data_IF_587731099690
#
_entry.id   IF_587731099690
#
_cell.length_a   1.000
_cell.length_b   1.000
_cell.length_c   1.000
_cell.angle_alpha   90.00
_cell.angle_beta   90.00
_cell.angle_gamma   90.00
#
_symmetry.space_group_name_H-M   'P 1'
#
loop_
_entity.id
_entity.type
_entity.pdbx_description
1 polymer ?
#
# COMPACT_ATOMS: atom_id res chain seq x y z
N UNK A 1 -16.10 -68.41 -15.96
CA UNK A 1 -16.14 -69.08 -17.19
C UNK A 1 -16.49 -67.59 -17.70
N UNK A 2 -15.72 -66.84 -18.48
CA UNK A 2 -16.00 -65.29 -19.44
C UNK A 2 -17.30 -64.36 -19.34
N UNK A 3 -16.85 -62.91 -18.78
CA UNK A 3 -16.89 -61.77 -20.12
C UNK A 3 -17.63 -61.01 -20.22
N UNK A 4 -17.74 -59.81 -20.18
CA UNK A 4 -17.99 -59.26 -20.78
C UNK A 4 -18.45 -57.40 -20.15
N UNK A 5 -17.93 -56.66 -19.73
CA UNK A 5 -17.25 -55.79 -20.64
C UNK A 5 -18.43 -54.62 -21.08
N UNK A 6 -18.90 -53.38 -20.27
CA UNK A 6 -19.20 -52.30 -20.69
C UNK A 6 -18.02 -51.02 -19.70
N UNK A 7 -16.89 -50.57 -19.89
CA UNK A 7 -16.76 -49.67 -20.62
C UNK A 7 -17.32 -47.91 -20.26
N UNK A 8 -17.17 -47.31 -19.30
CA UNK A 8 -17.35 -45.88 -19.53
C UNK A 8 -16.08 -45.25 -18.95
N UNK A 9 -15.50 -44.18 -19.67
CA UNK A 9 -14.66 -43.58 -19.56
C UNK A 9 -14.12 -42.63 -18.67
N UNK A 10 -13.50 -42.92 -18.06
CA UNK A 10 -13.04 -41.93 -16.90
C UNK A 10 -11.72 -41.03 -17.83
N UNK A 11 -12.60 -40.12 -17.78
CA UNK A 11 -11.22 -38.85 -18.03
C UNK A 11 -10.38 -38.27 -17.23
N UNK A 12 -9.25 -38.54 -17.94
CA UNK A 12 -8.25 -38.12 -17.04
C UNK A 12 -7.77 -36.50 -17.98
N UNK A 13 -8.48 -35.85 -16.11
CA UNK A 13 -7.90 -34.45 -16.40
C UNK A 13 -5.79 -34.27 -15.46
N UNK A 14 -5.74 -33.72 -16.66
CA UNK A 14 -4.56 -33.70 -16.39
C UNK A 14 -3.80 -32.27 -15.88
N UNK A 15 -3.26 -32.78 -14.65
CA UNK A 15 -2.22 -31.96 -13.98
C UNK A 15 -1.17 -31.95 -14.69
N UNK A 16 -1.64 -30.85 -15.65
CA UNK A 16 -0.64 -29.82 -15.98
C UNK A 16 0.36 -29.36 -15.20
N UNK A 17 1.38 -29.82 -14.73
CA UNK A 17 2.65 -29.33 -14.32
C UNK A 17 3.00 -28.01 -14.69
N UNK A 18 2.41 -27.07 -14.34
CA UNK A 18 2.57 -25.14 -14.89
C UNK A 18 4.08 -25.79 -14.09
N UNK A 19 4.52 -25.46 -15.65
CA UNK A 19 6.36 -25.12 -15.14
C UNK A 19 6.67 -23.72 -14.93
N UNK A 20 7.89 -24.05 -13.70
CA UNK A 20 8.24 -23.04 -13.03
C UNK A 20 8.37 -21.91 -14.17
N UNK A 21 7.46 -21.24 -14.10
CA UNK A 21 7.68 -19.53 -14.61
C UNK A 21 8.55 -19.39 -13.89
N UNK A 22 10.39 -18.91 -14.79
CA UNK A 22 11.03 -18.32 -13.94
C UNK A 22 10.67 -17.26 -13.86
N UNK A 23 10.76 -16.87 -12.10
CA UNK A 23 11.15 -15.15 -11.83
C UNK A 23 11.42 -14.51 -12.82
N UNK A 24 10.71 -13.52 -13.17
CA UNK A 24 11.20 -12.41 -14.03
C UNK A 24 12.21 -12.28 -13.21
N UNK A 25 13.34 -12.16 -14.44
CA UNK A 25 15.05 -11.24 -14.07
C UNK A 25 14.75 -10.00 -13.59
N UNK A 26 15.15 -9.80 -12.11
CA UNK A 26 15.16 -9.04 -11.60
C UNK A 26 16.32 -7.73 -13.11
N UNK A 27 16.00 -6.71 -13.60
CA UNK A 27 16.56 -5.90 -14.15
C UNK A 27 17.61 -4.81 -13.36
N UNK A 28 17.52 -4.16 -12.40
CA UNK A 28 17.56 -3.53 -10.97
C UNK A 28 16.87 -4.02 -9.75
N UNK A 29 18.09 -3.29 -8.29
CA UNK A 29 18.00 -3.57 -7.44
C UNK A 29 18.50 -2.40 -6.37
N UNK A 30 17.43 -1.69 -5.82
CA UNK A 30 18.02 -0.43 -5.15
C UNK A 30 18.97 -1.15 -3.69
N UNK A 31 20.33 -0.83 -3.86
CA UNK A 31 20.74 -0.65 -2.66
C UNK A 31 20.93 0.24 -2.18
N UNK A 32 20.40 0.01 -0.53
CA UNK A 32 20.49 0.73 0.18
C UNK A 32 20.81 -0.12 1.75
N UNK A 33 21.01 -0.11 3.43
CA UNK A 33 20.78 -0.96 4.38
C UNK A 33 19.64 -1.05 4.80
N UNK A 34 18.63 -1.53 3.99
CA UNK A 34 16.68 -2.05 3.84
C UNK A 34 17.34 -3.19 3.54
N UNK A 35 16.18 -4.00 5.07
CA UNK A 35 15.83 -5.37 4.80
C UNK A 35 15.29 -6.31 3.55
N UNK A 36 14.49 -5.26 2.11
CA UNK A 36 14.26 -5.83 1.30
C UNK A 36 14.06 -4.49 0.08
N UNK A 37 15.03 -4.77 -0.86
CA UNK A 37 15.38 -3.45 -1.54
C UNK A 37 14.30 -3.10 -2.68
N UNK A 38 14.08 -2.33 -3.17
CA UNK A 38 13.38 -1.73 -4.33
C UNK A 38 13.93 -2.61 -5.28
N UNK A 39 13.04 -2.90 -6.16
CA UNK A 39 13.20 -4.11 -7.62
C UNK A 39 12.26 -3.45 -8.41
N UNK A 40 13.20 -3.66 -9.73
CA UNK A 40 12.59 -3.52 -10.98
C UNK A 40 12.77 -4.00 -11.94
N UNK A 41 11.58 -4.58 -12.94
CA UNK A 41 11.93 -5.88 -13.56
C UNK A 41 10.91 -5.75 -14.77
N UNK A 42 11.08 -6.17 -15.70
CA UNK A 42 9.88 -6.70 -16.72
C UNK A 42 9.52 -7.96 -16.50
N UNK A 43 8.27 -8.02 -16.65
CA UNK A 43 7.07 -8.87 -16.32
C UNK A 43 6.99 -9.99 -17.67
N UNK A 44 6.19 -11.24 -17.52
CA UNK A 44 6.34 -11.86 -18.74
C UNK A 44 5.43 -11.49 -19.78
N UNK A 45 5.12 -10.71 -19.63
CA UNK A 45 4.10 -9.39 -20.66
C UNK A 45 5.04 -8.90 -21.53
N UNK A 46 6.23 -8.80 -20.96
CA UNK A 46 7.40 -7.69 -21.42
C UNK A 46 7.14 -5.81 -20.81
N UNK A 47 6.13 -5.59 -19.73
CA UNK A 47 6.18 -4.66 -18.94
C UNK A 47 6.78 -4.22 -18.37
N UNK A 48 7.13 -3.18 -17.51
CA UNK A 48 8.18 -2.54 -16.65
C UNK A 48 7.15 -2.92 -15.44
N UNK A 49 7.84 -3.66 -14.59
CA UNK A 49 7.46 -3.71 -12.92
C UNK A 49 8.36 -3.21 -12.05
N UNK A 50 7.76 -2.82 -11.17
CA UNK A 50 8.03 -2.17 -9.90
C UNK A 50 7.56 -2.18 -8.51
N UNK A 51 8.28 -2.95 -7.85
CA UNK A 51 8.28 -3.44 -6.24
C UNK A 51 8.83 -2.27 -5.76
N UNK A 52 8.06 -1.65 -4.82
CA UNK A 52 8.66 -0.44 -3.92
C UNK A 52 7.94 -1.00 -2.32
N UNK A 53 8.95 -1.86 -1.98
CA UNK A 53 8.94 -2.48 -0.20
C UNK A 53 8.45 -0.77 0.85
N UNK A 54 9.46 0.20 0.44
CA UNK A 54 9.43 0.84 0.93
C UNK A 54 8.33 1.79 1.24
N UNK A 55 6.56 1.25 0.57
CA UNK A 55 5.68 2.28 0.81
C UNK A 55 4.66 1.19 1.09
N UNK A 56 4.76 -0.61 1.12
CA UNK A 56 3.52 -1.14 1.39
C UNK A 56 4.02 -2.22 0.39
N UNK A 57 4.69 -2.26 -0.60
CA UNK A 57 5.42 -3.95 -1.45
C UNK A 57 4.05 -3.19 -2.41
N UNK A 58 3.43 -2.18 -3.19
CA UNK A 58 2.76 -1.75 -3.84
C UNK A 58 3.74 -1.84 -5.46
N UNK A 59 2.62 -2.15 -6.29
CA UNK A 59 3.83 -3.16 -7.78
C UNK A 59 3.36 -1.74 -8.51
N UNK A 60 4.39 -0.83 -9.15
CA UNK A 60 3.59 0.27 -10.13
C UNK A 60 4.15 -0.60 -11.00
N UNK A 61 3.09 -0.84 -12.57
CA UNK A 61 3.35 -1.00 -14.10
C UNK A 61 3.09 -0.25 -15.06
N UNK A 62 4.52 -0.36 -16.02
CA UNK A 62 4.35 0.96 -17.00
C UNK A 62 4.66 -0.09 -18.16
N UNK A 63 4.99 0.60 -19.27
CA UNK A 63 5.66 0.37 -20.61
C UNK A 63 6.95 1.17 -20.58
N UNK A 64 8.25 0.40 -20.85
CA UNK A 64 9.18 1.09 -21.45
C UNK A 64 9.63 1.90 -22.58
N UNK A 65 10.49 2.70 -22.33
CA UNK A 65 11.04 3.08 -23.60
C UNK A 65 12.32 3.44 -23.46
N UNK A 66 12.94 2.95 -24.38
CA UNK A 66 14.84 2.56 -24.56
C UNK A 66 15.23 4.39 -24.99
N UNK A 67 16.12 5.31 -24.09
CA UNK A 67 16.32 6.57 -25.13
C UNK A 67 17.83 6.67 -24.85
N UNK A 68 18.58 7.32 -25.24
CA UNK A 68 19.81 7.74 -25.69
C UNK A 68 20.09 8.31 -23.89
N UNK A 69 19.55 8.19 -23.47
CA UNK A 69 20.29 8.82 -22.02
C UNK A 69 20.15 7.71 -20.69
N UNK A 70 19.07 6.43 -21.09
CA UNK A 70 18.74 5.79 -19.76
C UNK A 70 17.76 5.26 -20.77
N UNK A 71 16.60 4.25 -19.37
CA UNK A 71 15.25 3.77 -19.99
C UNK A 71 14.46 4.34 -18.96
N UNK A 72 13.14 4.84 -19.97
CA UNK A 72 12.16 5.48 -18.81
C UNK A 72 10.65 4.37 -18.65
N UNK A 73 10.38 4.51 -17.63
CA UNK A 73 8.98 3.76 -17.59
C UNK A 73 7.73 4.33 -17.76
N UNK A 74 7.21 4.32 -17.99
CA UNK A 74 5.84 5.33 -18.54
C UNK A 74 5.05 4.53 -17.51
N UNK A 75 4.61 5.12 -16.35
CA UNK A 75 3.54 4.18 -15.45
C UNK A 75 2.19 4.55 -15.83
N UNK A 76 1.35 3.34 -15.45
CA UNK A 76 -0.06 3.59 -15.94
C UNK A 76 -0.94 2.72 -15.11
N UNK A 77 -0.28 1.86 -14.51
CA UNK A 77 -0.87 1.50 -13.13
C UNK A 77 -0.34 0.45 -11.63
N UNK A 78 -0.92 0.82 -10.55
CA UNK A 78 -0.77 0.24 -9.40
C UNK A 78 -1.31 -0.78 -9.01
N UNK A 79 -0.59 -1.95 -8.39
CA UNK A 79 -1.18 -2.72 -7.58
C UNK A 79 -0.84 -2.98 -6.19
N UNK A 80 -2.02 -2.88 -5.59
CA UNK A 80 -1.89 -3.18 -4.08
C UNK A 80 -2.80 -4.11 -3.52
N UNK A 81 -1.95 -5.03 -2.68
CA UNK A 81 -2.21 -5.96 -1.93
C UNK A 81 -2.56 -6.09 -0.18
N UNK A 82 -3.59 -5.94 0.01
CA UNK A 82 -3.63 -5.45 1.87
C UNK A 82 -4.37 -6.89 2.07
N UNK A 83 -3.30 -7.54 3.28
CA UNK A 83 -3.60 -8.45 4.45
C UNK A 83 -3.86 -7.79 5.45
N UNK A 84 -5.24 -8.63 6.12
CA UNK A 84 -5.36 -8.18 7.76
C UNK A 84 -6.01 -9.47 8.54
N UNK A 85 -5.88 -9.38 9.45
CA UNK A 85 -6.47 -10.88 10.76
C UNK A 85 -8.05 -11.10 10.11
N UNK A 86 -8.75 -10.57 9.52
CA UNK A 86 -10.52 -10.97 8.79
C UNK A 86 -10.33 -11.01 7.48
N UNK A 87 -9.08 -10.71 6.88
CA UNK A 87 -9.35 -10.40 5.33
C UNK A 87 -8.35 -9.91 4.63
N UNK A 88 -9.19 -9.64 3.60
CA UNK A 88 -7.59 -8.68 2.27
C UNK A 88 -8.64 -7.69 1.17
N UNK A 89 -7.64 -7.15 0.66
CA UNK A 89 -8.43 -6.10 -0.10
C UNK A 89 -7.16 -6.38 -1.59
N UNK A 90 -7.61 -6.52 -2.33
CA UNK A 90 -6.47 -6.39 -3.70
C UNK A 90 -7.80 -5.20 -4.27
N UNK A 91 -6.59 -3.78 -4.36
CA UNK A 91 -6.90 -2.76 -5.34
C UNK A 91 -5.79 -3.06 -6.76
N UNK A 92 -6.33 -2.55 -7.94
CA UNK A 92 -5.62 -1.54 -9.09
C UNK A 92 -6.24 -0.60 -8.89
N UNK A 93 -5.06 0.92 -9.06
CA UNK A 93 -5.15 2.11 -9.73
C UNK A 93 -5.03 1.87 -10.73
N UNK A 94 -5.63 3.11 -11.44
CA UNK A 94 -5.18 4.37 -12.87
C UNK A 94 -4.15 5.01 -11.85
N UNK A 95 -2.85 4.66 -12.65
CA UNK A 95 -1.65 5.38 -12.01
C UNK A 95 -1.30 6.55 -13.13
N UNK A 96 -0.01 7.59 -13.03
CA UNK A 96 0.04 8.34 -14.26
C UNK A 96 1.58 8.69 -13.61
N UNK A 97 2.45 8.82 -14.72
CA UNK A 97 4.16 9.08 -14.02
C UNK A 97 5.00 8.84 -15.47
N UNK A 98 6.53 9.20 -15.18
CA UNK A 98 7.58 8.65 -16.01
C UNK A 98 8.58 8.34 -14.70
N UNK A 99 9.55 7.64 -14.70
CA UNK A 99 10.77 7.36 -14.22
C UNK A 99 11.90 7.42 -15.32
N UNK A 100 13.05 7.72 -15.08
CA UNK A 100 14.09 7.41 -15.75
C UNK A 100 15.29 6.81 -14.92
N UNK A 101 15.85 5.53 -15.54
CA UNK A 101 16.81 4.91 -15.12
C UNK A 101 17.87 5.50 -15.95
N UNK A 102 19.05 5.89 -15.67
CA UNK A 102 20.22 6.59 -16.17
C UNK A 102 21.86 6.06 -15.65
N UNK A 103 22.41 5.32 -16.30
CA UNK A 103 23.30 4.60 -15.45
C UNK A 103 24.86 5.92 -15.19
N UNK A 104 24.91 5.49 -14.06
CA UNK A 104 26.15 6.40 -13.27
C UNK A 104 27.40 5.74 -13.04
N UNK A 105 28.46 5.92 -12.23
CA UNK A 105 29.42 4.97 -12.30
C UNK A 105 29.17 4.08 -11.20
N UNK A 106 29.11 2.71 -11.42
CA UNK A 106 28.88 1.95 -10.10
C UNK A 106 27.39 1.65 -10.33
N UNK A 107 26.65 2.15 -11.27
CA UNK A 107 25.26 1.61 -11.00
C UNK A 107 23.99 2.54 -12.10
N UNK A 108 22.67 3.06 -11.52
CA UNK A 108 21.80 3.18 -12.11
C UNK A 108 21.60 4.76 -11.02
N UNK A 109 21.01 5.44 -11.69
CA UNK A 109 20.05 6.79 -10.38
C UNK A 109 18.86 6.88 -11.30
N UNK A 110 17.93 6.84 -10.86
CA UNK A 110 16.25 6.90 -10.93
C UNK A 110 16.25 8.39 -10.79
N UNK A 111 15.30 8.93 -11.45
CA UNK A 111 14.69 10.44 -12.11
C UNK A 111 13.14 10.64 -12.33
N UNK A 112 12.43 11.24 -11.36
CA UNK A 112 11.30 11.33 -11.67
C UNK A 112 11.21 12.38 -12.91
N UNK A 113 10.84 11.93 -14.05
CA UNK A 113 10.61 13.30 -15.01
C UNK A 113 8.77 13.34 -15.26
N UNK A 114 7.85 12.50 -14.64
CA UNK A 114 6.78 13.40 -14.54
C UNK A 114 6.30 12.59 -13.20
N UNK A 115 5.63 13.44 -12.31
CA UNK A 115 4.89 12.95 -11.01
C UNK A 115 4.15 11.79 -10.35
N UNK A 116 4.83 10.92 -10.20
CA UNK A 116 4.13 9.78 -10.08
C UNK A 116 2.74 10.03 -9.11
N UNK A 117 1.53 9.71 -9.83
CA UNK A 117 0.15 10.16 -9.52
C UNK A 117 -0.66 8.93 -9.17
N UNK A 118 -1.82 8.73 -8.25
CA UNK A 118 -2.81 8.08 -7.93
C UNK A 118 -3.91 8.50 -8.84
N UNK A 119 -4.59 8.32 -9.81
CA UNK A 119 -5.83 8.63 -10.43
C UNK A 119 -7.04 8.41 -10.13
N UNK A 120 -7.37 6.90 -9.56
CA UNK A 120 -8.05 6.24 -9.26
C UNK A 120 -8.51 4.91 -9.45
N UNK A 121 -9.22 4.43 -8.17
CA UNK A 121 -9.17 2.62 -8.33
C UNK A 121 -9.93 2.04 -9.44
N UNK A 122 -8.85 1.15 -10.94
CA UNK A 122 -10.01 0.13 -11.66
C UNK A 122 -10.51 -0.78 -11.47
N UNK A 123 -10.26 -1.26 -10.60
CA UNK A 123 -10.61 -2.80 -9.78
C UNK A 123 -10.07 -2.97 -8.64
N UNK A 124 -11.25 -3.63 -8.06
CA UNK A 124 -10.64 -4.04 -6.98
C UNK A 124 -11.88 -5.38 -6.53
N UNK A 125 -11.01 -5.99 -5.73
CA UNK A 125 -11.66 -7.37 -4.94
C UNK A 125 -11.63 -7.50 -3.16
N UNK A 126 -12.75 -7.35 -2.59
CA UNK A 126 -12.27 -7.60 -1.27
C UNK A 126 -13.29 -8.23 -0.45
N UNK A 127 -12.07 -9.18 0.74
CA UNK A 127 -12.98 -10.24 1.66
C UNK A 127 -12.64 -9.93 2.93
N UNK A 128 -13.97 -9.97 3.39
CA UNK A 128 -14.11 -9.29 4.83
C UNK A 128 -14.92 -10.88 5.18
N UNK A 129 -14.15 -11.58 6.64
CA UNK A 129 -14.62 -12.50 7.07
C UNK A 129 -15.14 -13.79 6.12
N UNK A 130 -15.91 -14.27 6.04
CA UNK A 130 -17.34 -14.96 5.14
C UNK A 130 -17.56 -13.78 3.83
N UNK A 131 -17.71 -12.62 4.20
CA UNK A 131 -18.43 -12.75 2.74
C UNK A 131 -16.85 -11.68 1.58
N UNK A 132 -17.58 -11.75 0.34
CA UNK A 132 -16.96 -11.32 -0.71
C UNK A 132 -17.40 -10.66 -1.52
N UNK A 133 -16.65 -9.15 -1.74
CA UNK A 133 -17.39 -7.63 -2.73
C UNK A 133 -16.36 -8.36 -3.84
N UNK A 134 -17.25 -8.36 -5.48
CA UNK A 134 -16.21 -8.23 -7.01
C UNK A 134 -17.42 -7.18 -7.20
N UNK A 135 -16.62 -6.78 -8.89
CA UNK A 135 -17.10 -6.22 -9.75
C UNK A 135 -17.28 -4.94 -8.70
N UNK A 136 -18.49 -3.95 -9.63
CA UNK A 136 -19.00 -2.70 -8.74
C UNK A 136 -19.15 -2.46 -7.75
N UNK A 137 -19.50 -3.40 -6.54
CA UNK A 137 -19.83 -3.31 -5.41
C UNK A 137 -18.01 -3.36 -4.45
N UNK A 138 -17.32 -3.97 -4.84
CA UNK A 138 -15.91 -4.01 -4.08
C UNK A 138 -15.30 -2.85 -4.68
N UNK A 139 -15.43 -2.56 -6.34
CA UNK A 139 -14.93 -0.67 -6.97
C UNK A 139 -15.36 0.14 -5.94
N UNK A 140 -16.92 0.60 -6.14
CA UNK A 140 -17.20 1.23 -5.17
C UNK A 140 -16.57 1.27 -3.55
N UNK A 141 -16.80 0.16 -2.98
CA UNK A 141 -16.23 0.33 -1.33
C UNK A 141 -14.66 0.62 -1.75
N UNK A 142 -13.65 0.26 -2.25
CA UNK A 142 -12.13 0.62 -2.73
C UNK A 142 -12.48 2.25 -2.97
N UNK A 143 -13.02 2.86 -3.43
CA UNK A 143 -13.04 4.46 -4.27
C UNK A 143 -13.57 4.97 -3.44
N UNK A 144 -14.36 5.24 -2.44
CA UNK A 144 -14.85 5.22 -1.13
C UNK A 144 -13.66 5.41 -0.14
N UNK A 145 -12.86 4.57 0.08
CA UNK A 145 -12.31 4.11 0.95
C UNK A 145 -10.77 4.96 0.68
N UNK A 146 -10.11 4.86 -0.73
CA UNK A 146 -9.11 5.99 -1.23
C UNK A 146 -9.38 7.02 -0.80
N UNK A 147 -10.76 7.92 -1.36
CA UNK A 147 -11.20 8.60 -1.39
C UNK A 147 -10.46 9.47 -0.10
N UNK A 148 -10.89 9.05 1.09
CA UNK A 148 -10.80 9.23 2.80
C UNK A 148 -9.42 8.95 2.93
N UNK A 149 -8.82 7.67 2.35
CA UNK A 149 -7.62 7.86 2.66
C UNK A 149 -6.63 9.12 2.47
N UNK A 150 -7.12 9.31 1.18
CA UNK A 150 -6.19 10.23 0.56
C UNK A 150 -6.54 12.25 1.42
N UNK A 151 -8.03 12.02 1.61
CA UNK A 151 -8.13 13.77 2.24
C UNK A 151 -7.72 13.18 3.73
N UNK A 152 -7.98 12.33 4.62
CA UNK A 152 -7.33 11.92 5.92
C UNK A 152 -5.86 11.95 5.70
N UNK A 153 -4.91 11.67 4.88
CA UNK A 153 -3.61 11.49 4.69
C UNK A 153 -3.18 13.19 4.72
N UNK A 154 -3.82 13.65 3.43
CA UNK A 154 -4.01 15.17 3.65
C UNK A 154 -3.72 15.88 4.95
N UNK A 155 -4.66 15.94 5.31
CA UNK A 155 -5.27 16.51 6.67
C UNK A 155 -3.42 15.98 7.84
N UNK A 156 -3.27 14.78 7.36
CA UNK A 156 -2.61 14.38 8.71
C UNK A 156 -0.98 14.76 8.88
N UNK A 157 -1.05 15.82 7.31
CA UNK A 157 0.32 16.05 6.99
C UNK A 157 1.12 17.06 7.84
N UNK A 158 -0.16 17.83 8.27
CA UNK A 158 0.12 19.01 9.33
C UNK A 158 0.85 18.81 10.32
N UNK A 159 0.34 17.97 11.25
CA UNK A 159 0.68 17.46 12.48
C UNK A 159 1.61 16.38 12.50
N UNK A 160 1.35 15.36 11.48
CA UNK A 160 2.26 14.07 11.40
C UNK A 160 2.62 14.35 9.87
N UNK A 161 4.09 15.16 9.92
CA UNK A 161 5.29 15.40 8.71
C UNK A 161 5.21 13.50 8.48
N UNK A 162 5.44 13.57 6.84
CA UNK A 162 5.52 12.09 6.72
C UNK A 162 6.77 11.80 6.79
N UNK A 163 7.32 10.68 7.03
CA UNK A 163 8.76 9.78 7.01
C UNK A 163 8.54 8.58 6.86
N UNK A 164 9.52 7.92 6.49
CA UNK A 164 9.68 6.39 6.49
C UNK A 164 9.87 6.00 8.19
N UNK A 165 8.96 4.87 7.85
CA UNK A 165 8.95 4.04 9.18
C UNK A 165 8.73 2.63 8.87
N UNK A 166 9.25 2.36 10.38
CA UNK A 166 9.05 0.81 10.34
C UNK A 166 7.32 0.81 10.86
N UNK A 167 6.86 -1.10 10.21
CA UNK A 167 6.16 -2.03 10.52
C UNK A 167 6.25 -2.92 11.92
N UNK A 168 5.34 -3.30 12.82
CA UNK A 168 5.96 -4.79 13.49
C UNK A 168 5.38 -5.81 13.03
N UNK A 169 4.45 -5.95 11.61
CA UNK A 169 4.77 -7.46 11.53
C UNK A 169 6.09 -8.08 10.96
N UNK A 170 5.94 -8.90 11.60
CA UNK A 170 7.54 -10.04 11.24
C UNK A 170 7.65 -10.67 9.71
N UNK A 171 6.55 -10.18 8.93
CA UNK A 171 6.67 -10.78 6.97
C UNK A 171 6.40 -9.53 6.37
N UNK A 172 6.24 -8.40 6.56
CA UNK A 172 6.41 -7.12 6.08
C UNK A 172 7.61 -6.34 5.59
N UNK A 173 7.83 -6.00 4.53
CA UNK A 173 9.44 -5.30 4.50
C UNK A 173 9.74 -4.44 4.99
N UNK A 174 8.72 -3.75 6.02
CA UNK A 174 8.87 -2.59 6.57
C UNK A 174 9.86 -2.38 8.04
N UNK A 175 11.49 -2.90 7.73
CA UNK A 175 12.37 -2.72 8.84
C UNK A 175 13.22 -1.57 8.65
N UNK A 176 13.11 -0.46 8.20
CA UNK A 176 13.57 0.76 7.80
C UNK A 176 13.58 1.78 9.41
N UNK A 177 14.23 1.69 10.04
CA UNK A 177 14.76 2.60 11.08
C UNK A 177 14.74 1.94 12.69
N UNK A 178 15.40 1.56 13.62
CA UNK A 178 15.01 1.10 14.83
C UNK A 178 14.47 2.72 15.32
N UNK A 179 13.04 2.56 15.05
CA UNK A 179 12.15 4.02 15.14
C UNK A 179 11.70 3.36 16.70
N UNK A 180 11.13 4.08 17.56
CA UNK A 180 11.11 4.19 18.68
C UNK A 180 9.50 3.30 18.79
N UNK A 181 8.50 3.59 17.68
CA UNK A 181 7.20 3.76 17.23
C UNK A 181 7.61 3.57 15.76
N UNK A 182 6.29 2.44 15.39
CA UNK A 182 5.74 2.14 14.22
C UNK A 182 4.75 2.65 13.35
N UNK A 183 4.17 2.61 12.38
CA UNK A 183 3.60 3.63 12.02
C UNK A 183 2.15 3.23 12.69
N UNK A 184 1.60 2.25 12.96
CA UNK A 184 0.20 1.69 12.96
C UNK A 184 0.54 2.19 14.67
N UNK A 185 1.10 2.91 15.51
CA UNK A 185 1.57 3.12 16.85
C UNK A 185 1.04 4.56 16.79
N UNK A 186 2.14 5.18 15.73
CA UNK A 186 1.96 6.39 15.26
C UNK A 186 0.47 7.02 15.01
N UNK A 187 0.13 6.32 14.30
CA UNK A 187 -1.23 6.78 13.54
C UNK A 187 -2.58 6.40 14.37
N UNK A 188 -2.12 5.04 15.00
CA UNK A 188 -3.48 4.83 16.20
C UNK A 188 -3.51 5.83 17.40
N UNK A 189 -2.34 5.94 18.01
CA UNK A 189 -2.00 6.74 19.05
C UNK A 189 -2.39 8.55 18.58
N UNK A 190 -2.22 8.86 17.66
CA UNK A 190 -3.04 10.27 17.01
C UNK A 190 -4.27 10.25 16.78
N UNK A 191 -5.04 9.28 15.68
CA UNK A 191 -6.35 9.28 15.49
C UNK A 191 -7.07 8.46 16.82
N UNK A 192 -6.78 7.37 17.44
CA UNK A 192 -7.82 6.89 18.39
C UNK A 192 -7.28 6.15 19.65
N UNK A 193 -6.73 7.53 20.23
CA UNK A 193 -5.78 6.87 21.43
C UNK A 193 -6.78 6.39 22.62
N UNK A 194 -8.09 6.32 22.04
CA UNK A 194 -8.75 5.07 23.28
C UNK A 194 -9.12 3.89 22.99
N UNK A 195 -7.97 3.50 21.86
CA UNK A 195 -7.56 2.10 21.40
C UNK A 195 -6.35 1.87 22.11
N UNK A 196 -5.34 2.71 21.14
CA UNK A 196 -3.73 2.62 20.89
C UNK A 196 -3.53 2.86 22.35
N UNK A 197 -4.11 3.83 23.01
CA UNK A 197 -3.23 4.24 24.42
C UNK A 197 -3.19 5.91 24.51
N UNK A 198 -3.17 7.00 25.04
CA UNK A 198 -3.02 8.10 24.80
C UNK A 198 -1.62 8.55 25.35
N UNK A 199 -1.12 9.08 24.52
CA UNK A 199 0.00 9.87 24.42
C UNK A 199 0.32 11.53 24.91
N UNK A 200 1.35 11.33 25.40
CA UNK A 200 1.66 12.93 26.11
C UNK A 200 1.89 13.64 25.31
N UNK A 201 2.15 13.27 23.73
CA UNK A 201 2.72 14.14 22.48
C UNK A 201 1.90 15.24 22.13
N UNK A 202 2.73 16.31 23.04
CA UNK A 202 2.49 17.91 22.74
C UNK A 202 1.23 18.81 22.76
N UNK A 203 0.42 18.26 22.31
CA UNK A 203 -1.00 18.59 21.63
C UNK A 203 -2.44 17.84 22.01
N UNK A 204 -2.12 16.49 22.36
CA UNK A 204 -3.15 15.86 22.94
C UNK A 204 -3.27 16.14 24.66
N UNK A 205 -2.55 16.87 24.98
CA UNK A 205 -2.41 17.75 26.46
C UNK A 205 -4.09 18.40 26.03
N UNK A 206 -4.12 19.16 25.03
CA UNK A 206 -5.13 19.83 25.16
C UNK A 206 -6.79 19.69 24.70
N UNK A 207 -6.92 18.13 24.41
CA UNK A 207 -8.31 17.31 24.68
C UNK A 207 -8.47 16.83 25.91
N UNK A 208 -9.44 16.79 25.90
CA UNK A 208 -10.13 16.36 27.43
C UNK A 208 -10.61 15.15 27.26
N UNK A 209 -9.92 14.57 27.72
CA UNK A 209 -9.79 12.97 27.80
C UNK A 209 -11.54 12.49 28.88
N UNK A 210 -12.00 13.72 29.69
CA UNK A 210 -13.16 12.91 30.25
C UNK A 210 -14.81 13.63 29.82
N UNK A 211 -14.46 14.01 28.38
CA UNK A 211 -15.10 15.09 27.08
C UNK A 211 -16.27 13.59 26.94
N UNK A 212 -17.44 14.00 26.29
CA UNK A 212 -18.52 13.01 25.92
C UNK A 212 -17.61 12.01 24.95
N UNK A 213 -18.31 11.00 25.34
CA UNK A 213 -18.15 9.89 24.12
C UNK A 213 -19.50 9.62 23.18
N UNK A 214 -18.88 9.51 21.75
CA UNK A 214 -19.54 8.83 20.81
C UNK A 214 -19.67 7.63 20.22
N UNK A 215 -20.35 6.91 20.68
CA UNK A 215 -20.64 4.92 20.22
C UNK A 215 -20.58 4.52 18.66
N UNK A 216 -19.74 4.38 18.33
CA UNK A 216 -19.30 4.12 16.83
C UNK A 216 -18.29 2.70 16.58
N UNK A 217 -19.47 1.41 15.81
CA UNK A 217 -18.73 0.40 15.59
C UNK A 217 -18.44 -0.76 17.07
N UNK A 218 -18.82 -0.60 18.01
CA UNK A 218 -18.50 -0.97 19.05
C UNK A 218 -17.26 -0.17 20.00
N UNK A 219 -16.76 0.86 19.59
CA UNK A 219 -15.78 1.63 20.70
C UNK A 219 -16.32 3.17 20.62
N UNK A 220 -16.20 3.64 21.68
CA UNK A 220 -16.93 4.88 22.57
C UNK A 220 -15.46 6.00 21.93
N UNK A 221 -15.92 7.14 20.93
CA UNK A 221 -15.02 7.84 20.26
C UNK A 221 -15.26 9.51 21.13
N UNK A 222 -13.74 9.71 21.97
CA UNK A 222 -13.71 10.88 21.97
C UNK A 222 -14.34 12.54 21.63
N UNK A 223 -15.15 12.84 21.21
CA UNK A 223 -15.48 14.08 20.96
C UNK A 223 -14.60 15.29 20.61
N UNK A 224 -13.70 15.49 21.97
CA UNK A 224 -13.31 16.51 22.24
C UNK A 224 -11.59 15.92 21.02
N UNK A 225 -11.23 14.52 21.08
CA UNK A 225 -10.27 14.07 19.86
C UNK A 225 -10.55 14.68 18.68
N UNK A 226 -11.78 14.42 18.59
CA UNK A 226 -12.76 14.44 16.78
C UNK A 226 -12.62 15.88 16.23
N UNK A 227 -12.94 16.55 17.28
CA UNK A 227 -12.98 18.27 17.03
C UNK A 227 -11.51 18.93 17.08
N UNK A 228 -10.39 18.28 17.94
CA UNK A 228 -9.04 18.64 17.86
C UNK A 228 -8.27 18.19 16.39
N UNK A 229 -8.55 17.26 16.00
CA UNK A 229 -8.23 15.95 14.67
C UNK A 229 -8.42 16.60 13.43
N UNK A 230 -9.53 16.90 13.56
CA UNK A 230 -10.83 16.61 12.03
C UNK A 230 -11.17 18.04 11.85
N UNK A 231 -11.87 19.08 10.66
CA UNK A 231 -12.13 19.32 10.22
C UNK A 231 -13.62 18.86 10.53
N UNK A 232 -14.80 19.87 11.16
CA UNK A 232 -16.59 19.29 11.23
C UNK A 232 -17.24 18.59 10.43
N UNK A 233 -16.31 18.66 8.95
CA UNK A 233 -16.96 17.97 7.76
C UNK A 233 -16.78 16.60 7.68
N UNK A 234 -15.91 16.33 8.59
CA UNK A 234 -15.28 14.76 8.74
C UNK A 234 -15.14 14.50 10.16
N UNK A 235 -15.55 14.80 10.90
CA UNK A 235 -16.12 14.58 12.12
C UNK A 235 -16.76 13.15 12.62
N UNK A 236 -17.94 13.28 11.65
CA UNK A 236 -18.77 11.68 11.27
C UNK A 236 -18.06 10.35 10.74
N UNK A 237 -17.09 10.96 10.34
CA UNK A 237 -16.17 9.77 9.50
C UNK A 237 -15.05 9.28 10.86
N UNK A 238 -14.79 9.85 11.89
CA UNK A 238 -14.24 9.13 13.07
C UNK A 238 -15.42 8.81 13.88
N UNK A 239 -16.57 9.30 14.09
CA UNK A 239 -17.69 8.99 15.70
C UNK A 239 -18.49 7.66 14.91
N UNK A 240 -18.30 7.87 13.01
CA UNK A 240 -19.24 6.62 13.01
C UNK A 240 -18.49 5.05 13.10
N UNK A 241 -16.94 5.35 13.26
CA UNK A 241 -15.94 4.29 13.53
C UNK A 241 -15.47 3.93 12.36
N UNK A 242 -15.61 4.80 11.27
CA UNK A 242 -15.38 4.09 9.82
C UNK A 242 -13.89 4.63 9.38
N UNK A 243 -13.10 5.84 10.00
CA UNK A 243 -11.89 5.54 9.71
C UNK A 243 -11.41 4.55 10.56
N UNK A 244 -11.75 4.42 11.70
CA UNK A 244 -11.15 3.53 12.30
C UNK A 244 -11.08 1.79 11.76
N UNK A 245 -11.99 1.33 10.99
CA UNK A 245 -11.99 0.07 10.20
C UNK A 245 -11.14 0.44 8.83
N UNK A 246 -11.16 1.38 8.18
CA UNK A 246 -10.12 1.92 7.00
C UNK A 246 -9.26 1.71 7.47
N UNK A 247 -8.43 2.08 9.06
CA UNK A 247 -7.48 2.25 9.31
C UNK A 247 -6.91 0.41 9.86
N UNK A 248 -7.36 -0.40 10.22
CA UNK A 248 -7.52 -1.35 10.51
C UNK A 248 -7.79 -2.56 9.35
N UNK A 249 -8.14 -2.62 8.31
CA UNK A 249 -8.55 -3.11 7.14
C UNK A 249 -7.13 -2.45 6.19
N UNK A 250 -6.58 -0.85 6.04
CA UNK A 250 -6.02 -0.59 4.96
C UNK A 250 -4.66 0.05 5.73
N UNK A 251 -4.22 -0.19 6.66
CA UNK A 251 -3.07 0.34 7.16
C UNK A 251 -1.76 0.51 6.56
N UNK A 252 -1.79 -0.36 5.62
CA UNK A 252 -0.70 0.23 4.92
C UNK A 252 -1.10 1.10 3.40
N UNK A 253 -1.90 0.73 2.73
CA UNK A 253 -2.56 2.38 2.31
C UNK A 253 -2.62 3.42 2.55
N UNK A 254 -3.18 3.57 3.65
CA UNK A 254 -2.63 5.00 4.58
C UNK A 254 -1.31 5.17 4.17
N UNK A 255 -0.69 4.26 5.08
CA UNK A 255 1.03 4.44 5.15
C UNK A 255 1.55 5.09 3.61
N UNK A 256 1.19 4.13 2.31
CA UNK A 256 1.65 4.30 0.97
C UNK A 256 1.12 5.71 0.35
N UNK A 257 -0.22 5.93 0.50
CA UNK A 257 -0.65 7.37 0.37
C UNK A 257 0.05 8.69 1.05
N UNK A 258 0.23 8.37 3.04
CA UNK A 258 0.97 9.48 3.34
C UNK A 258 2.24 9.81 3.15
N UNK A 259 3.22 8.66 2.76
CA UNK A 259 4.64 9.04 2.13
C UNK A 259 4.74 8.96 0.63
N UNK A 260 3.81 9.21 0.25
CA UNK A 260 4.03 9.06 -1.37
C UNK A 260 4.93 9.91 -2.16
N UNK A 261 4.64 11.38 -1.65
CA UNK A 261 5.10 12.45 -2.12
C UNK A 261 6.88 12.51 -1.56
N UNK A 262 6.82 11.92 -0.19
CA UNK A 262 8.22 12.21 0.52
C UNK A 262 9.06 10.88 -1.16
N UNK A 263 8.39 10.08 -0.60
CA UNK A 263 9.08 8.97 -1.24
C UNK A 263 9.70 9.74 -2.66
N UNK A 264 8.83 9.67 -3.87
CA UNK A 264 8.68 10.10 -4.92
C UNK A 264 10.08 11.00 -5.43
N UNK A 265 9.68 12.07 -4.33
CA UNK A 265 10.72 13.83 -4.33
C UNK A 265 11.82 13.58 -3.59
N UNK A 266 11.86 13.05 -2.73
CA UNK A 266 13.25 13.13 -1.74
C UNK A 266 13.72 11.50 -1.58
N UNK A 267 13.11 10.52 -1.36
CA UNK A 267 13.66 9.55 -0.95
C UNK A 267 14.63 8.79 -2.52
N UNK A 268 14.04 8.55 -3.09
CA UNK A 268 14.49 8.01 -5.01
C UNK A 268 15.24 8.34 -5.75
N UNK A 269 15.51 9.98 -5.66
CA UNK A 269 16.78 10.51 -6.20
C UNK A 269 17.93 10.34 -5.52
N UNK A 270 17.68 9.50 -4.39
CA UNK A 270 19.26 9.46 -3.43
C UNK A 270 19.41 7.73 -3.69
N UNK A 271 18.62 6.97 -4.23
CA UNK A 271 18.94 5.30 -4.19
C UNK A 271 19.03 5.39 -5.38
N UNK A 272 20.64 4.41 -5.51
CA UNK A 272 21.37 3.52 -6.36
C UNK A 272 20.66 2.38 -6.83
N UNK A 273 20.60 1.95 -7.79
CA UNK A 273 19.87 0.78 -8.35
C UNK A 273 21.38 -0.08 -9.41
N UNK A 274 21.70 -1.44 -8.90
CA UNK A 274 22.39 -2.29 -9.20
C UNK A 274 21.70 -3.08 -10.09
N UNK A 275 22.17 -3.50 -11.86
CA UNK A 275 21.67 -4.83 -12.32
C UNK A 275 22.24 -5.68 -11.39
N UNK A 276 21.11 -6.80 -11.76
CA UNK A 276 21.10 -8.14 -11.32
C UNK A 276 21.35 -8.73 -12.36
N UNK A 277 22.58 -10.21 -12.31
CA UNK A 277 22.95 -10.51 -13.45
C UNK A 277 22.45 -12.33 -13.01
#
# INVERSE_FOLDING_TARGET
>A
MNKLLHMTAGMVLGIGLLGCAGMPRPHWRAEADLPQPTVVAIDAEGRGRWELPLLGSPVLTGEWEETPQGRVLHIDSLQLFLNWQQGWTEVEYMAGGAVRWSPEAGGWRAEVLEPVELVGVERAAIRRQEQRLRGDRAWEEARRRSERIAEIAVLARDQLPPRLMAHDRPNYPWHVLRARENFQQLWGHTFFPEVYGWREYRDVAAVDRHAPTERGEDIAWNRSVTGYLLPEAYADLRNSGTLFRDFEEGLEWIYMVWVWDLFFQEILPQLQFYEYS
#
